data_IF_950786886678
#
_entry.id   IF_950786886678
#
_cell.length_a   1.000
_cell.length_b   1.000
_cell.length_c   1.000
_cell.angle_alpha   90.00
_cell.angle_beta   90.00
_cell.angle_gamma   90.00
#
_symmetry.space_group_name_H-M   'P 1'
#
loop_
_entity.id
_entity.type
_entity.pdbx_description
1 polymer ?
#
# COMPACT_ATOMS: atom_id res chain seq x y z
N UNK A 1 3.33 15.45 -0.10
CA UNK A 1 1.95 15.59 -0.71
C UNK A 1 2.15 17.45 -0.13
N UNK A 2 1.94 17.56 1.03
CA UNK A 2 1.45 18.62 1.35
C UNK A 2 2.02 19.47 1.29
N UNK A 3 3.40 19.43 1.45
CA UNK A 3 4.52 20.55 0.96
C UNK A 3 4.46 21.53 -0.46
N UNK A 4 3.88 20.07 -1.34
CA UNK A 4 3.93 20.52 -3.04
C UNK A 4 2.51 21.55 -2.80
N UNK A 5 1.44 21.00 -1.99
CA UNK A 5 0.33 21.88 -2.65
C UNK A 5 0.40 23.31 -1.66
N UNK A 6 0.84 23.41 -0.44
CA UNK A 6 1.79 24.65 -0.11
C UNK A 6 2.11 25.01 -0.90
N UNK A 7 2.87 25.17 -1.90
CA UNK A 7 3.58 26.11 -3.26
C UNK A 7 2.83 26.66 -4.03
N UNK A 8 1.69 26.41 -3.76
CA UNK A 8 0.51 26.51 -4.77
C UNK A 8 -0.41 27.43 -4.13
N UNK A 9 -0.39 27.59 -2.77
CA UNK A 9 -1.37 28.37 -1.96
C UNK A 9 -2.31 27.57 -1.84
N UNK A 10 -2.43 25.74 -2.08
CA UNK A 10 -3.69 25.39 -1.51
C UNK A 10 -3.26 24.62 -0.35
N UNK A 11 -4.68 24.08 0.08
CA UNK A 11 -4.60 23.50 1.54
C UNK A 11 -4.89 21.76 1.34
N UNK A 12 -4.21 20.93 1.49
CA UNK A 12 -4.60 19.57 1.67
C UNK A 12 -5.23 19.15 2.85
N UNK A 13 -5.85 18.45 2.68
CA UNK A 13 -7.05 17.90 3.78
C UNK A 13 -7.18 16.50 3.20
N UNK A 14 -6.73 15.71 4.47
CA UNK A 14 -6.03 14.47 4.32
C UNK A 14 -7.05 13.21 5.80
N UNK A 15 -8.08 12.80 5.25
CA UNK A 15 -8.97 12.25 6.42
C UNK A 15 -8.68 10.17 5.69
N UNK A 16 -8.70 9.86 6.90
CA UNK A 16 -8.89 8.14 7.12
C UNK A 16 -10.05 7.32 7.28
N UNK A 17 -9.75 6.55 6.11
CA UNK A 17 -10.96 5.47 6.14
C UNK A 17 -9.80 4.04 5.76
N UNK A 18 -10.95 2.96 6.02
CA UNK A 18 -10.66 1.54 5.45
C UNK A 18 -10.69 1.99 4.31
N UNK A 19 -9.56 0.85 3.76
CA UNK A 19 -9.22 1.12 2.39
C UNK A 19 -10.26 1.18 1.30
N UNK A 20 -11.00 -0.04 1.45
CA UNK A 20 -12.22 -0.31 0.42
C UNK A 20 -12.67 1.13 0.35
N UNK A 21 -13.21 1.83 1.71
CA UNK A 21 -13.66 2.65 1.79
C UNK A 21 -13.35 4.25 1.08
N UNK A 22 -11.88 3.96 1.06
CA UNK A 22 -11.40 5.42 0.77
C UNK A 22 -11.24 5.27 -0.84
N UNK A 23 -10.88 4.10 -1.30
CA UNK A 23 -10.74 4.23 -3.02
C UNK A 23 -12.61 4.40 -3.38
N UNK A 24 -13.62 3.99 -2.77
CA UNK A 24 -15.10 4.23 -2.74
C UNK A 24 -15.58 5.52 -3.02
N UNK A 25 -14.75 6.33 -1.63
CA UNK A 25 -15.13 7.84 -1.73
C UNK A 25 -14.39 8.30 -3.33
N UNK A 26 -12.83 8.33 -3.24
CA UNK A 26 -12.12 8.97 -4.27
C UNK A 26 -12.84 8.75 -5.41
N UNK A 27 -13.41 7.53 -5.86
CA UNK A 27 -14.48 6.97 -7.04
C UNK A 27 -15.82 7.79 -7.15
N UNK A 28 -16.30 8.17 -6.25
CA UNK A 28 -17.56 8.73 -6.88
C UNK A 28 -17.37 10.38 -6.93
N UNK A 29 -18.37 10.44 -8.28
CA UNK A 29 -18.45 12.39 -9.02
C UNK A 29 -18.87 13.15 -7.81
N UNK A 30 -19.60 12.95 -6.77
CA UNK A 30 -20.52 13.50 -5.93
C UNK A 30 -19.65 13.20 -4.41
N UNK A 31 -18.35 12.97 -4.97
CA UNK A 31 -17.43 12.99 -3.70
C UNK A 31 -16.94 14.57 -3.40
N UNK A 32 -16.37 15.24 -2.51
CA UNK A 32 -15.13 15.92 -1.91
C UNK A 32 -13.75 15.55 -2.44
N UNK A 33 -13.65 14.09 -2.22
CA UNK A 33 -12.38 13.72 -2.14
C UNK A 33 -12.10 13.63 -3.60
N UNK A 34 -10.67 14.20 -4.10
CA UNK A 34 -10.32 14.27 -5.19
C UNK A 34 -9.58 13.28 -5.53
N UNK A 35 -8.82 12.30 -4.88
CA UNK A 35 -8.03 10.92 -4.86
C UNK A 35 -8.30 10.17 -3.59
N UNK A 36 -6.81 8.94 -3.29
CA UNK A 36 -6.23 8.68 -2.33
C UNK A 36 -4.90 8.34 -3.01
N UNK A 37 -4.72 7.86 -1.68
CA UNK A 37 -3.10 7.84 -1.55
C UNK A 37 -2.56 6.81 0.32
N UNK A 38 -1.39 6.69 -0.09
CA UNK A 38 -0.86 6.05 -0.65
C UNK A 38 -0.92 4.85 -1.71
N UNK A 39 -1.00 4.91 -2.94
CA UNK A 39 -1.41 3.51 -3.56
C UNK A 39 -0.14 3.14 -4.94
N UNK A 40 -0.07 1.59 -4.78
CA UNK A 40 0.51 0.97 -6.54
C UNK A 40 0.04 1.46 -7.43
N UNK A 41 1.07 1.66 -8.55
CA UNK A 41 0.19 1.37 -10.00
C UNK A 41 -0.56 0.30 -10.07
N UNK A 42 -1.96 0.29 -10.68
CA UNK A 42 -2.31 -0.55 -11.60
C UNK A 42 -3.45 0.10 -12.81
N UNK A 43 -3.46 -0.73 -13.53
CA UNK A 43 -4.20 -0.12 -14.94
C UNK A 43 -5.87 -0.11 -14.56
N UNK A 44 -6.22 1.42 -15.16
CA UNK A 44 -7.68 1.39 -13.88
C UNK A 44 -8.22 2.48 -15.18
N UNK A 45 -9.19 3.04 -15.74
CA UNK A 45 -10.14 3.96 -16.14
C UNK A 45 -10.66 4.65 -15.37
N UNK A 46 -10.98 4.80 -14.34
CA UNK A 46 -11.76 5.67 -13.16
C UNK A 46 -10.21 6.15 -12.41
N UNK A 47 -8.88 5.97 -11.86
CA UNK A 47 -7.94 6.82 -11.77
C UNK A 47 -6.80 6.99 -12.78
N UNK A 48 -6.02 8.09 -12.33
CA UNK A 48 -4.77 8.62 -13.24
C UNK A 48 -3.70 8.90 -11.85
N UNK A 49 -2.60 8.68 -12.35
CA UNK A 49 -1.72 8.44 -11.06
C UNK A 49 -0.58 9.57 -11.13
N UNK A 50 0.03 9.96 -10.35
CA UNK A 50 0.38 11.13 -10.20
C UNK A 50 1.92 10.55 -10.49
N UNK A 51 3.48 11.23 -10.71
CA UNK A 51 4.88 10.93 -10.29
C UNK A 51 4.54 10.22 -8.90
N UNK A 52 5.97 9.09 -8.77
CA UNK A 52 6.08 8.45 -7.92
C UNK A 52 6.27 9.49 -6.33
N UNK A 53 5.52 9.14 -5.48
CA UNK A 53 6.03 9.99 -4.34
C UNK A 53 6.54 9.18 -3.25
N UNK A 54 7.11 8.15 -3.06
CA UNK A 54 7.97 7.21 -2.48
C UNK A 54 8.15 5.80 -3.02
N UNK A 55 8.98 5.36 -1.98
CA UNK A 55 8.78 3.66 -2.64
C UNK A 55 8.23 2.79 -0.69
N UNK A 56 7.36 1.64 -1.43
CA UNK A 56 6.94 0.70 -0.33
C UNK A 56 7.12 -0.33 -0.75
N UNK A 57 8.47 -1.27 0.32
CA UNK A 57 8.70 -2.32 0.26
C UNK A 57 7.84 -3.53 0.77
N UNK A 58 7.01 -3.89 -0.74
CA UNK A 58 6.10 -5.16 -0.05
C UNK A 58 6.52 -6.31 0.11
N UNK A 59 6.24 -7.17 1.16
CA UNK A 59 7.12 -8.17 2.01
C UNK A 59 6.02 -8.82 2.93
N UNK A 60 6.74 -10.01 3.79
CA UNK A 60 5.68 -11.10 4.49
C UNK A 60 6.06 -11.17 6.03
N UNK A 61 5.30 -10.23 6.44
CA UNK A 61 5.40 -10.82 8.24
C UNK A 61 4.88 -11.87 8.29
N UNK A 62 5.71 -12.34 9.40
CA UNK A 62 5.62 -13.92 9.96
C UNK A 62 6.30 -13.95 11.43
N UNK A 63 5.94 -15.18 11.75
CA UNK A 63 6.07 -15.19 13.66
C UNK A 63 8.08 -15.51 13.05
N UNK A 64 8.56 -15.07 14.33
CA UNK A 64 10.29 -15.47 14.63
C UNK A 64 10.19 -17.14 14.53
N UNK A 65 8.86 -17.57 15.18
CA UNK A 65 9.11 -19.25 15.78
C UNK A 65 9.09 -20.07 14.85
N UNK A 66 8.72 -19.73 13.30
CA UNK A 66 7.69 -20.24 12.65
C UNK A 66 7.88 -19.21 10.83
N UNK A 67 9.31 -19.24 10.72
CA UNK A 67 9.76 -18.26 9.22
C UNK A 67 9.55 -18.98 8.11
N UNK A 68 8.64 -18.20 7.46
CA UNK A 68 8.24 -18.80 6.30
C UNK A 68 9.48 -19.33 5.36
N UNK A 69 9.78 -19.83 4.43
CA UNK A 69 11.03 -20.21 3.68
C UNK A 69 10.50 -20.66 2.47
N UNK A 70 11.13 -19.76 1.50
CA UNK A 70 10.58 -19.59 -0.08
C UNK A 70 11.76 -18.77 -1.32
N UNK A 71 11.86 -19.28 -2.08
CA UNK A 71 12.81 -19.14 -3.26
C UNK A 71 11.99 -18.45 -4.31
N UNK A 72 10.93 -18.79 -4.48
CA UNK A 72 10.03 -18.00 -6.00
C UNK A 72 9.19 -18.36 -5.15
N UNK A 73 7.88 -17.27 -6.27
CA UNK A 73 6.88 -17.17 -5.69
C UNK A 73 5.84 -18.14 -5.28
N UNK A 74 6.02 -18.91 -6.36
CA UNK A 74 5.38 -20.12 -6.21
C UNK A 74 5.50 -21.01 -5.25
N UNK A 75 6.51 -20.92 -4.39
CA UNK A 75 6.68 -21.50 -3.18
C UNK A 75 5.76 -21.48 -1.92
N UNK A 76 5.32 -19.94 -2.07
CA UNK A 76 4.73 -19.27 -0.88
C UNK A 76 2.39 -20.16 -0.93
N UNK A 77 2.82 -21.29 -2.08
CA UNK A 77 1.37 -21.78 -2.00
C UNK A 77 1.11 -22.63 -0.98
N UNK A 78 2.31 -22.57 0.18
CA UNK A 78 2.11 -23.94 1.21
C UNK A 78 1.61 -23.33 2.43
N UNK A 79 1.98 -21.81 1.91
CA UNK A 79 1.40 -20.98 3.13
C UNK A 79 0.04 -20.29 2.68
N UNK A 80 -0.64 -20.09 4.07
CA UNK A 80 -1.61 -18.92 3.88
C UNK A 80 -1.33 -18.07 4.61
N UNK A 81 -1.46 -17.05 3.72
CA UNK A 81 -1.16 -15.68 3.78
C UNK A 81 -2.17 -14.65 4.34
N UNK A 82 -2.19 -13.90 4.75
CA UNK A 82 -2.78 -12.41 5.43
C UNK A 82 -3.09 -11.81 4.09
N UNK A 83 -4.49 -11.42 3.48
CA UNK A 83 -3.87 -9.53 2.71
C UNK A 83 -4.98 -8.69 2.92
N UNK A 84 -5.09 -7.50 2.36
CA UNK A 84 -5.85 -6.75 3.05
C UNK A 84 -6.99 -6.85 1.72
N UNK A 85 -8.13 -6.75 2.24
CA UNK A 85 -9.09 -6.47 0.65
C UNK A 85 -9.17 -5.39 0.17
N UNK A 86 -9.20 -5.57 -1.36
CA UNK A 86 -8.91 -4.46 -2.43
C UNK A 86 -7.55 -3.74 -2.78
N UNK A 87 -6.29 -4.60 -1.81
CA UNK A 87 -4.99 -4.64 -1.81
C UNK A 87 -4.87 -4.31 -3.07
N UNK A 88 -4.08 -3.83 -4.11
CA UNK A 88 -2.80 -4.49 -4.71
C UNK A 88 -1.59 -5.01 -4.64
N UNK A 89 -1.44 -6.57 -5.22
CA UNK A 89 0.12 -6.89 -4.09
C UNK A 89 1.02 -6.62 -5.63
N UNK A 90 1.01 -7.47 -6.21
CA UNK A 90 2.36 -7.79 -7.38
C UNK A 90 1.25 -8.36 -8.64
N UNK A 91 1.48 -8.14 -10.05
CA UNK A 91 0.52 -9.03 -10.85
C UNK A 91 0.51 -10.41 -10.67
N UNK A 92 1.92 -11.06 -10.46
CA UNK A 92 1.79 -12.64 -10.37
C UNK A 92 1.41 -12.89 -9.29
N UNK A 93 1.77 -12.29 -8.11
CA UNK A 93 0.79 -12.61 -6.81
C UNK A 93 -0.74 -12.71 -6.66
N UNK A 94 -1.58 -11.22 -7.01
CA UNK A 94 -2.62 -11.30 -7.69
C UNK A 94 -3.59 -12.51 -8.46
N UNK A 95 -2.51 -13.00 -9.59
CA UNK A 95 -2.93 -14.28 -10.41
C UNK A 95 -3.16 -15.11 -9.67
N UNK A 96 -2.35 -15.18 -8.76
CA UNK A 96 -2.06 -16.86 -8.18
C UNK A 96 -3.32 -16.57 -7.23
N UNK A 97 -3.26 -15.58 -6.46
CA UNK A 97 -4.84 -15.12 -5.32
C UNK A 97 -6.09 -15.65 -6.27
N UNK A 98 -6.60 -14.92 -7.61
CA UNK A 98 -7.59 -15.10 -8.16
C UNK A 98 -7.66 -16.59 -8.98
N UNK A 99 -6.35 -17.54 -9.25
CA UNK A 99 -6.73 -18.63 -9.57
C UNK A 99 -7.11 -19.91 -8.75
N UNK A 100 -6.68 -18.65 -7.08
CA UNK A 100 -6.89 -19.64 -5.87
C UNK A 100 -5.53 -20.76 -5.72
N UNK A 101 -4.73 -20.28 -6.65
CA UNK A 101 -3.13 -21.26 -6.40
C UNK A 101 -2.52 -20.75 -4.83
N UNK A 102 -1.89 -19.76 -4.33
CA UNK A 102 -2.14 -19.25 -3.15
C UNK A 102 -3.30 -19.47 -2.66
N UNK A 103 -3.31 -19.93 -1.35
CA UNK A 103 -3.77 -19.75 -0.02
C UNK A 103 -3.98 -18.51 0.41
N UNK A 104 -5.38 -17.77 0.64
CA UNK A 104 -4.86 -16.39 1.35
C UNK A 104 -6.32 -16.44 2.41
N UNK A 105 -6.13 -15.43 3.46
CA UNK A 105 -7.40 -15.41 4.22
C UNK A 105 -7.74 -13.28 4.56
N UNK A 106 -8.61 -12.63 3.62
CA UNK A 106 -8.57 -11.56 3.19
C UNK A 106 -9.11 -11.01 4.67
N UNK A 107 -8.29 -9.67 5.00
CA UNK A 107 -8.83 -8.85 6.16
C UNK A 107 -9.22 -7.62 5.80
N UNK A 108 -10.04 -6.78 6.92
CA UNK A 108 -10.42 -5.09 6.64
C UNK A 108 -9.18 -4.34 6.82
N UNK A 109 -7.67 -4.62 7.04
CA UNK A 109 -6.75 -3.83 7.76
C UNK A 109 -5.43 -4.83 8.03
N UNK A 110 -4.66 -4.64 7.86
CA UNK A 110 -2.84 -5.09 7.97
C UNK A 110 -3.01 -5.22 9.67
N UNK A 111 -3.79 -4.44 10.31
CA UNK A 111 -3.43 -4.80 12.12
C UNK A 111 -4.54 -6.50 12.75
N UNK A 112 -5.46 -6.00 11.81
CA UNK A 112 -5.79 -7.57 11.97
C UNK A 112 -5.09 -9.28 11.36
N UNK A 113 -4.42 -8.69 10.02
CA UNK A 113 -3.48 -9.13 9.79
C UNK A 113 -2.89 -9.54 10.52
N UNK A 114 -1.83 -8.74 10.84
CA UNK A 114 -0.42 -8.72 12.18
C UNK A 114 -1.18 -9.75 13.70
N UNK A 115 -2.13 -9.46 13.55
CA UNK A 115 -2.73 -10.35 15.09
C UNK A 115 -3.00 -11.46 14.66
N UNK A 116 -3.41 -11.89 13.48
CA UNK A 116 -3.94 -13.13 12.80
C UNK A 116 -2.48 -13.75 12.89
N UNK A 117 -1.64 -13.39 12.27
CA UNK A 117 -0.32 -13.85 12.53
C UNK A 117 0.44 -14.23 13.69
N UNK A 118 0.71 -13.03 14.90
CA UNK A 118 0.90 -13.15 16.32
C UNK A 118 0.12 -14.45 16.53
N UNK A 119 -1.22 -14.59 16.65
CA UNK A 119 -1.85 -15.82 17.07
C UNK A 119 -1.91 -16.84 16.44
N UNK A 120 -0.82 -17.01 15.31
CA UNK A 120 -0.83 -18.40 14.71
C UNK A 120 -1.80 -18.90 13.85
N UNK A 121 -2.66 -18.03 13.61
CA UNK A 121 -3.80 -18.38 12.69
C UNK A 121 -3.45 -18.43 11.35
N UNK A 122 -2.55 -17.76 10.48
CA UNK A 122 -2.10 -17.44 9.87
C UNK A 122 -0.48 -17.82 9.29
N UNK A 123 0.00 -18.27 8.12
CA UNK A 123 1.15 -18.44 8.60
C UNK A 123 2.23 -17.07 8.59
N UNK A 124 1.57 -16.31 8.20
CA UNK A 124 2.19 -14.53 7.33
C UNK A 124 1.39 -13.80 6.89
N UNK A 125 1.31 -12.65 6.54
CA UNK A 125 0.53 -11.52 6.14
C UNK A 125 1.60 -10.69 4.91
N UNK A 126 0.68 -10.33 3.85
CA UNK A 126 1.56 -9.42 2.87
C UNK A 126 1.25 -7.93 3.21
N UNK A 127 2.33 -7.12 3.47
CA UNK A 127 2.54 -6.16 3.76
C UNK A 127 3.62 -4.92 3.14
N UNK A 128 3.15 -3.45 3.69
CA UNK A 128 4.11 -3.25 2.85
C UNK A 128 5.14 -2.91 4.17
N UNK A 129 6.47 -2.33 4.07
CA UNK A 129 7.22 -3.00 5.27
C UNK A 129 7.05 -1.65 6.78
N UNK A 130 7.01 -0.43 6.33
CA UNK A 130 7.16 0.70 6.00
C UNK A 130 5.50 1.06 7.29
N UNK A 131 4.26 0.49 6.61
CA UNK A 131 3.49 0.24 7.61
C UNK A 131 3.31 -0.43 8.56
N UNK A 132 4.00 -1.89 8.65
CA UNK A 132 4.89 -2.93 9.85
C UNK A 132 5.16 -2.15 10.72
N UNK A 133 6.42 -1.48 10.15
CA UNK A 133 7.16 -1.18 11.27
C UNK A 133 6.32 0.29 11.70
N UNK A 134 5.14 1.23 11.28
CA UNK A 134 4.55 2.60 11.80
C UNK A 134 3.37 1.12 13.12
N UNK A 135 2.93 0.41 12.56
CA UNK A 135 2.36 -0.07 13.24
C UNK A 135 2.49 -0.63 14.40
N UNK A 136 3.57 -1.50 14.74
CA UNK A 136 3.95 -2.37 15.72
C UNK A 136 4.75 -1.17 17.08
N UNK A 137 4.95 0.36 16.42
CA UNK A 137 5.54 1.10 16.88
C UNK A 137 3.94 1.46 17.94
N UNK A 138 2.93 1.13 17.45
CA UNK A 138 1.35 1.58 18.31
C UNK A 138 1.74 0.84 19.29
N UNK A 139 1.03 1.45 20.88
CA UNK A 139 0.56 1.11 21.55
C UNK A 139 -0.11 -0.94 21.78
N UNK A 140 -1.00 -0.63 21.01
CA UNK A 140 -1.63 -2.07 21.36
C UNK A 140 -1.09 -3.24 20.52
N UNK A 141 -0.51 -3.07 19.91
CA UNK A 141 0.55 -3.65 18.44
C UNK A 141 1.87 -3.82 18.94
N UNK A 142 2.08 -3.11 19.85
CA UNK A 142 3.83 -3.10 20.79
C UNK A 142 4.30 -4.44 20.96
N UNK A 143 3.19 -4.72 21.63
CA UNK A 143 3.71 -6.50 22.44
C UNK A 143 3.74 -7.52 21.51
N UNK A 144 3.43 -7.58 20.29
CA UNK A 144 3.67 -8.23 19.28
C UNK A 144 4.89 -8.31 18.55
N UNK A 145 5.30 -7.17 18.50
CA UNK A 145 6.40 -6.76 18.32
C UNK A 145 7.69 -8.20 18.47
N UNK A 146 7.68 -8.75 19.54
CA UNK A 146 8.60 -9.57 20.16
C UNK A 146 8.76 -10.79 19.39
N UNK A 147 7.07 -11.14 18.79
CA UNK A 147 6.93 -12.40 18.65
C UNK A 147 6.59 -12.13 16.94
N UNK A 148 7.23 -11.14 16.05
CA UNK A 148 7.13 -11.00 15.20
C UNK A 148 8.16 -10.52 14.11
N UNK A 149 8.22 -10.65 12.72
CA UNK A 149 9.99 -10.10 11.72
C UNK A 149 9.10 -10.41 10.84
N UNK A 150 9.42 -8.99 9.75
CA UNK A 150 10.20 -9.34 8.45
C UNK A 150 10.65 -10.46 7.97
N UNK A 151 10.14 -11.18 6.64
CA UNK A 151 10.65 -12.27 6.25
C UNK A 151 11.55 -11.64 5.61
N UNK A 152 12.85 -12.64 5.15
CA UNK A 152 14.07 -11.63 4.38
C UNK A 152 14.35 -11.49 3.20
N UNK A 153 12.77 -12.11 2.47
CA UNK A 153 12.93 -11.98 1.29
C UNK A 153 11.72 -11.15 1.20
N UNK A 154 12.22 -9.93 0.08
CA UNK A 154 11.01 -8.79 -0.33
C UNK A 154 10.38 -9.43 -1.11
N UNK A 155 8.51 -9.50 -1.69
CA UNK A 155 7.95 -9.68 -2.28
C UNK A 155 8.33 -8.99 -3.54
N UNK A 156 8.48 -7.54 -3.40
CA UNK A 156 8.93 -6.26 -4.74
C UNK A 156 9.36 -5.39 -3.82
N UNK A 157 9.69 -4.20 -4.46
CA UNK A 157 10.07 -2.95 -4.26
C UNK A 157 8.77 -2.19 -5.60
N UNK A 158 8.30 -1.80 -4.47
CA UNK A 158 6.80 -1.28 -5.15
C UNK A 158 6.88 0.92 -5.24
N UNK A 159 6.82 1.06 -6.47
CA UNK A 159 6.67 2.92 -6.01
C UNK A 159 5.35 3.32 -5.72
N UNK A 160 4.98 4.04 -5.02
CA UNK A 160 3.68 4.98 -4.21
C UNK A 160 3.57 6.23 -4.86
N UNK A 161 1.84 5.93 -5.26
CA UNK A 161 1.61 7.03 -6.15
C UNK A 161 0.09 7.82 -5.11
N UNK A 162 0.16 8.77 -5.60
CA UNK A 162 -1.41 9.84 -5.63
C UNK A 162 -2.04 9.00 -6.52
N UNK A 163 -3.57 8.37 -6.51
CA UNK A 163 -4.33 8.18 -7.41
C UNK A 163 -5.63 9.17 -7.21
N UNK A 164 -5.87 10.03 -8.32
CA UNK A 164 -6.58 11.17 -8.68
C UNK A 164 -8.02 10.54 -9.26
N UNK A 165 -9.04 11.22 -9.38
CA UNK A 165 -9.89 10.72 -10.10
C UNK A 165 -9.77 10.97 -11.24
N UNK A 166 -10.11 10.09 -12.49
CA UNK A 166 -9.89 10.13 -13.86
C UNK A 166 -11.08 11.70 -14.23
N UNK A 167 -10.70 12.84 -13.79
CA UNK A 167 -11.92 13.89 -14.02
C UNK A 167 -10.45 14.78 -14.62
N UNK A 168 -11.17 15.80 -15.26
CA UNK A 168 -10.71 16.78 -15.36
C UNK A 168 -9.92 18.02 -14.51
N UNK A 169 -10.91 17.97 -13.21
CA UNK A 169 -10.42 18.37 -11.86
C UNK A 169 -9.00 17.72 -11.46
N UNK A 170 -9.51 16.19 -11.19
CA UNK A 170 -8.74 14.99 -10.82
C UNK A 170 -7.18 15.67 -11.36
N UNK A 171 -6.92 15.62 -13.24
CA UNK A 171 -6.00 15.75 -13.90
C UNK A 171 -5.22 17.26 -13.22
N UNK A 172 -6.36 18.17 -12.99
CA UNK A 172 -5.53 19.62 -12.70
C UNK A 172 -4.74 19.47 -11.29
N UNK A 173 -5.10 18.04 -10.26
CA UNK A 173 -4.53 18.26 -8.77
C UNK A 173 -3.55 17.65 -9.21
N UNK A 174 -3.68 16.71 -9.82
CA UNK A 174 -2.54 15.40 -10.11
C UNK A 174 -0.95 16.28 -10.89
N UNK A 175 -1.64 17.12 -11.73
CA UNK A 175 -0.03 18.19 -12.38
C UNK A 175 0.40 19.35 -10.91
N UNK A 176 -0.30 19.38 -10.25
CA UNK A 176 -0.06 20.37 -8.64
C UNK A 176 1.34 19.76 -8.55
N UNK A 177 1.46 17.97 -8.11
CA UNK A 177 1.69 17.30 -7.68
C UNK A 177 3.48 17.02 -8.38
N UNK A 178 3.25 17.54 -9.82
CA UNK A 178 4.56 17.10 -10.62
C UNK A 178 6.07 18.54 -10.14
N UNK A 179 6.83 17.61 -9.66
CA UNK A 179 8.30 18.44 -9.58
C UNK A 179 7.95 19.66 -10.39
N UNK A 180 8.70 20.90 -10.03
CA UNK A 180 8.82 21.86 -10.52
C UNK A 180 10.02 21.61 -11.07
N UNK A 181 10.32 21.84 -12.88
CA UNK A 181 11.44 21.66 -13.60
C UNK A 181 12.27 22.82 -12.85
N UNK A 182 13.23 22.16 -11.90
CA UNK A 182 14.29 22.83 -11.72
C UNK A 182 14.88 23.56 -12.43
N UNK A 183 14.45 25.03 -13.44
CA UNK A 183 15.15 25.56 -14.01
C UNK A 183 16.38 25.78 -14.00
N UNK A 184 17.70 24.88 -14.16
CA UNK A 184 19.35 25.00 -13.85
C UNK A 184 19.08 26.57 -14.55
N UNK A 185 19.39 27.49 -13.94
CA UNK A 185 19.92 28.66 -14.55
C UNK A 185 21.62 28.79 -14.57
N UNK A 186 22.19 28.41 -15.72
CA UNK A 186 23.78 28.34 -15.43
C UNK A 186 24.19 30.01 -15.53
N UNK A 187 24.77 30.20 -14.21
CA UNK A 187 25.14 31.74 -14.21
C UNK A 187 26.46 31.32 -14.99
N UNK A 188 27.06 32.15 -15.90
CA UNK A 188 28.23 32.28 -16.38
C UNK A 188 29.04 32.76 -15.71
#
# INVERSE_FOLDING_TARGET
AQAAFERMEQQLVVDFYPWSRAIKLAAMPSSDYIGYFPEYYFETDKFIFSKPIGIGPLGIVEQKSRPISWHHLADLNRYTLGIVQDYVNTDSLDVMIASGSQPVEAATSDEQNIKKVAAGRIDGAVIDINVLHYLLKQPHLQPLADKLQVNRQLIANKQLYVAFRNTEEGRRWRDILRPSRKHKRRLV
#
